data_IF_787337038996
#
_entry.id   IF_787337038996
#
_cell.length_a   1.000
_cell.length_b   1.000
_cell.length_c   1.000
_cell.angle_alpha   90.00
_cell.angle_beta   90.00
_cell.angle_gamma   90.00
#
_symmetry.space_group_name_H-M   'P 1'
#
loop_
_entity.id
_entity.type
_entity.pdbx_description
1 polymer ?
#
# COMPACT_ATOMS: atom_id res chain seq x y z
N UNK A 1 -19.37 -1.15 -23.69
CA UNK A 1 -18.57 -0.61 -22.84
C UNK A 1 -19.22 1.07 -22.38
N UNK A 2 -19.56 1.59 -21.13
CA UNK A 2 -20.00 2.37 -20.86
C UNK A 2 -18.96 3.56 -20.93
N UNK A 3 -20.03 4.49 -21.16
CA UNK A 3 -19.14 5.73 -21.64
C UNK A 3 -18.94 6.67 -20.86
N UNK A 4 -17.60 7.05 -20.28
CA UNK A 4 -16.71 8.04 -19.38
C UNK A 4 -18.06 9.02 -19.07
N UNK A 5 -18.97 9.22 -19.82
CA UNK A 5 -20.05 10.30 -20.02
C UNK A 5 -21.34 9.83 -19.06
N UNK A 6 -21.44 8.29 -18.39
CA UNK A 6 -22.51 7.53 -18.00
C UNK A 6 -21.98 7.59 -16.35
N UNK A 7 -20.94 8.11 -16.36
CA UNK A 7 -20.09 8.24 -14.54
C UNK A 7 -20.06 9.20 -14.01
N UNK A 8 -21.04 8.89 -13.23
CA UNK A 8 -21.08 10.56 -12.25
C UNK A 8 -20.41 10.48 -10.97
N UNK A 9 -20.33 9.58 -10.36
CA UNK A 9 -19.74 9.29 -8.84
C UNK A 9 -18.36 8.41 -8.98
N UNK A 10 -17.38 8.35 -7.99
CA UNK A 10 -16.28 7.42 -7.68
C UNK A 10 -16.48 6.09 -7.89
N UNK A 11 -17.75 5.58 -7.16
CA UNK A 11 -18.00 4.34 -7.52
C UNK A 11 -18.36 3.72 -8.72
N UNK A 12 -19.03 4.64 -9.27
CA UNK A 12 -19.56 3.92 -10.40
C UNK A 12 -17.75 4.10 -11.32
N UNK A 13 -17.07 5.22 -11.49
CA UNK A 13 -16.00 4.96 -12.11
C UNK A 13 -14.93 4.17 -11.54
N UNK A 14 -14.76 3.73 -10.71
CA UNK A 14 -14.27 2.12 -10.23
C UNK A 14 -15.14 0.88 -10.61
N UNK A 15 -16.19 0.83 -10.76
CA UNK A 15 -17.08 -0.36 -10.41
C UNK A 15 -17.05 -0.03 -12.80
N UNK A 16 -17.50 0.73 -13.06
CA UNK A 16 -17.62 0.49 -14.46
C UNK A 16 -16.61 0.58 -15.49
N UNK A 17 -15.75 1.82 -14.93
CA UNK A 17 -14.33 1.88 -15.68
C UNK A 17 -13.02 1.15 -15.10
N UNK A 18 -12.66 1.77 -14.23
CA UNK A 18 -11.06 1.41 -13.51
C UNK A 18 -11.13 -0.37 -13.37
N UNK A 19 -11.69 -0.92 -12.72
CA UNK A 19 -11.88 -2.11 -12.51
C UNK A 19 -12.00 -3.09 -13.38
N UNK A 20 -13.05 -2.77 -14.66
CA UNK A 20 -13.03 -3.68 -15.02
C UNK A 20 -12.10 -3.63 -16.62
N UNK A 21 -11.18 -2.45 -16.51
CA UNK A 21 -9.84 -2.12 -17.22
C UNK A 21 -8.65 -2.95 -16.50
N UNK A 22 -8.70 -2.83 -14.70
CA UNK A 22 -7.59 -3.67 -14.26
C UNK A 22 -8.00 -5.33 -14.53
N UNK A 23 -8.80 -5.60 -14.30
CA UNK A 23 -9.31 -7.17 -14.88
C UNK A 23 -8.93 -7.41 -15.93
N UNK A 24 -8.71 -6.66 -17.30
CA UNK A 24 -8.73 -6.40 -18.36
C UNK A 24 -6.40 -7.11 -18.17
N UNK A 25 -6.00 -6.04 -17.82
CA UNK A 25 -4.53 -6.13 -17.42
C UNK A 25 -4.54 -7.70 -16.86
N UNK A 26 -4.98 -7.68 -15.81
CA UNK A 26 -5.06 -9.42 -15.04
C UNK A 26 -4.60 -10.53 -16.15
N UNK A 27 -6.03 -10.51 -16.90
CA UNK A 27 -6.50 -11.20 -17.73
C UNK A 27 -5.84 -11.68 -18.79
N UNK A 28 -4.87 -10.20 -19.38
CA UNK A 28 -3.76 -10.50 -20.40
C UNK A 28 -2.58 -10.88 -20.12
N UNK A 29 -2.10 -10.40 -18.59
CA UNK A 29 -0.91 -10.23 -18.34
C UNK A 29 -0.56 -11.00 -17.03
N UNK A 30 -1.43 -12.23 -16.71
CA UNK A 30 -1.24 -13.12 -15.75
C UNK A 30 -1.63 -14.25 -16.25
N UNK A 31 -1.50 -15.36 -14.84
CA UNK A 31 -2.47 -16.91 -14.65
C UNK A 31 -3.30 -16.49 -13.64
N UNK A 32 -3.87 -15.44 -13.53
CA UNK A 32 -4.79 -15.02 -12.44
C UNK A 32 -4.31 -14.33 -10.86
N UNK A 33 -5.44 -14.02 -10.22
CA UNK A 33 -4.70 -13.17 -8.77
C UNK A 33 -5.94 -13.78 -8.04
N UNK A 34 -5.30 -14.34 -6.83
CA UNK A 34 -6.12 -14.72 -5.79
C UNK A 34 -6.13 -13.68 -4.38
N UNK A 35 -7.06 -13.67 -3.31
CA UNK A 35 -6.78 -13.30 -2.20
C UNK A 35 -7.26 -14.47 -1.22
N UNK A 36 -6.36 -14.15 0.16
CA UNK A 36 -6.41 -15.51 1.32
C UNK A 36 -6.45 -14.61 2.64
N UNK A 37 -6.93 -15.23 3.31
CA UNK A 37 -7.09 -14.81 4.84
C UNK A 37 -8.23 -13.46 4.83
N UNK A 38 -9.58 -13.05 3.86
CA UNK A 38 -10.19 -12.36 3.97
C UNK A 38 -11.24 -12.82 5.75
N UNK A 39 -11.27 -13.69 5.72
CA UNK A 39 -12.33 -14.36 6.94
C UNK A 39 -11.56 -14.23 8.17
N UNK A 40 -10.26 -13.67 8.26
CA UNK A 40 -10.12 -12.58 9.30
C UNK A 40 -10.86 -11.49 9.75
N UNK A 41 -11.39 -10.84 8.54
CA UNK A 41 -11.53 -9.43 8.42
C UNK A 41 -13.90 -9.35 8.56
N UNK A 42 -13.77 -8.46 9.01
CA UNK A 42 -15.32 -8.04 9.07
C UNK A 42 -15.95 -7.00 7.45
N UNK A 43 -16.23 -7.34 7.13
CA UNK A 43 -16.84 -6.81 5.38
C UNK A 43 -17.36 -5.41 5.54
N UNK A 44 -18.06 -4.86 7.06
CA UNK A 44 -18.31 -3.66 7.62
C UNK A 44 -17.93 -2.68 8.33
N UNK A 45 -16.26 -3.10 8.57
CA UNK A 45 -15.07 -2.57 9.00
C UNK A 45 -13.99 -1.38 8.33
N UNK A 46 -13.76 -1.07 8.64
CA UNK A 46 -12.86 -0.32 7.74
C UNK A 46 -11.33 -0.86 8.27
N UNK A 47 -10.03 -0.86 7.76
CA UNK A 47 -8.85 -1.22 8.51
C UNK A 47 -7.71 -0.64 7.72
N UNK A 48 -6.59 -0.57 8.62
CA UNK A 48 -5.64 -0.14 7.81
C UNK A 48 -4.82 -1.04 7.29
N UNK A 49 -4.37 -1.40 6.23
CA UNK A 49 -3.41 -2.51 5.16
C UNK A 49 -2.20 -2.11 5.15
N UNK A 50 -1.25 -2.46 5.79
CA UNK A 50 -0.07 -2.39 5.49
C UNK A 50 0.80 -3.71 4.72
N UNK A 51 1.45 -3.08 3.74
CA UNK A 51 2.55 -4.17 2.91
C UNK A 51 3.35 -4.19 2.63
N UNK A 52 3.98 -4.78 1.60
CA UNK A 52 5.04 -4.43 1.26
C UNK A 52 4.46 -4.02 -0.28
N UNK A 53 5.41 -3.28 -1.42
CA UNK A 53 5.00 -2.45 -2.63
C UNK A 53 6.05 -3.10 -3.31
N UNK A 54 5.12 -3.62 -4.48
CA UNK A 54 5.82 -4.54 -5.37
C UNK A 54 5.40 -4.02 -6.64
N UNK A 55 4.48 -3.20 -7.41
CA UNK A 55 3.56 -2.37 -8.02
C UNK A 55 3.14 -1.20 -8.36
N UNK A 56 3.86 -0.16 -8.94
CA UNK A 56 3.13 1.75 -8.54
C UNK A 56 1.82 1.79 -8.74
N UNK A 57 1.12 0.42 -9.56
CA UNK A 57 -0.80 0.84 -10.26
C UNK A 57 -1.23 -0.01 -9.29
N UNK A 58 -0.59 -1.33 -9.64
CA UNK A 58 -1.43 -2.69 -9.80
C UNK A 58 -1.42 -3.39 -8.34
N UNK A 59 -0.77 -2.79 -6.93
CA UNK A 59 -1.23 -3.28 -5.97
C UNK A 59 -2.39 -2.80 -5.15
N UNK A 60 -2.51 -1.18 -5.16
CA UNK A 60 -3.56 -1.12 -4.81
C UNK A 60 -4.80 -0.95 -5.48
N UNK A 61 -4.49 -1.31 -6.75
CA UNK A 61 -5.64 -1.36 -8.18
C UNK A 61 -6.43 -2.91 -7.98
N UNK A 62 -5.40 -3.89 -7.21
CA UNK A 62 -5.91 -5.26 -7.56
C UNK A 62 -6.30 -5.84 -6.21
N UNK A 63 -5.62 -4.76 -5.33
CA UNK A 63 -6.44 -4.69 -3.96
C UNK A 63 -8.08 -4.38 -3.75
N UNK A 64 -8.11 -3.70 -4.60
CA UNK A 64 -9.50 -2.86 -4.63
C UNK A 64 -10.56 -3.60 -5.51
N UNK A 65 -9.92 -4.42 -6.46
CA UNK A 65 -10.99 -5.00 -7.32
C UNK A 65 -11.10 -6.44 -6.47
N UNK A 66 -10.38 -7.06 -5.70
CA UNK A 66 -10.44 -8.12 -4.85
C UNK A 66 -11.24 -7.79 -3.74
N UNK A 67 -11.28 -6.62 -2.73
CA UNK A 67 -11.67 -6.52 -1.75
C UNK A 67 -13.69 -6.07 -2.20
N UNK A 68 -14.06 -5.71 -3.35
CA UNK A 68 -15.00 -5.46 -3.59
C UNK A 68 -15.75 -6.58 -4.27
N UNK A 69 -14.99 -7.70 -4.97
CA UNK A 69 -15.62 -9.00 -5.57
C UNK A 69 -16.04 -9.20 -3.99
N UNK A 70 -15.78 -9.41 -3.15
CA UNK A 70 -15.70 -9.92 -1.83
C UNK A 70 -16.70 -9.22 -0.80
N UNK A 71 -17.16 -8.00 -1.26
CA UNK A 71 -17.96 -7.28 -0.62
C UNK A 71 -17.40 -6.53 0.74
N UNK A 72 -16.05 -6.50 0.65
CA UNK A 72 -15.62 -5.21 1.55
C UNK A 72 -15.33 -4.17 1.02
N UNK A 73 -15.19 -2.80 1.49
CA UNK A 73 -14.99 -1.51 1.63
C UNK A 73 -13.64 -1.36 0.29
N UNK A 74 -13.57 -0.61 -0.13
CA UNK A 74 -12.31 0.02 -1.04
C UNK A 74 -11.44 0.38 -0.13
N UNK A 75 -9.62 0.54 -0.34
CA UNK A 75 -9.10 1.24 0.09
C UNK A 75 -8.29 2.56 -0.56
N UNK A 76 -8.03 3.85 0.27
CA UNK A 76 -7.84 4.62 -0.27
C UNK A 76 -6.37 4.47 -0.22
N UNK A 77 -5.76 5.19 -1.31
CA UNK A 77 -3.94 4.16 -1.47
C UNK A 77 -3.67 5.71 -1.24
N UNK A 78 -2.17 5.58 -0.24
CA UNK A 78 -1.26 6.23 0.02
C UNK A 78 -0.43 6.46 -1.44
N UNK A 79 -0.08 7.61 -2.13
CA UNK A 79 0.26 8.25 -3.49
C UNK A 79 2.03 8.84 -2.89
N UNK A 80 3.01 9.04 -3.34
CA UNK A 80 3.81 9.65 -3.41
C UNK A 80 3.56 11.22 -4.23
N UNK A 81 3.46 12.47 -4.34
CA UNK A 81 3.37 13.69 -5.18
C UNK A 81 4.18 13.65 -6.25
N UNK A 82 5.58 12.90 -6.30
CA UNK A 82 6.60 12.71 -7.29
C UNK A 82 5.79 11.59 -8.17
N UNK A 83 4.68 11.34 -8.28
CA UNK A 83 4.34 10.26 -9.14
C UNK A 83 2.89 11.03 -9.93
N UNK A 84 2.80 12.43 -9.52
CA UNK A 84 1.85 13.51 -10.25
C UNK A 84 2.18 14.00 -11.44
N UNK A 85 2.99 13.70 -11.93
CA UNK A 85 3.35 14.00 -13.58
C UNK A 85 2.80 15.24 -14.13
N UNK A 86 1.53 15.16 -14.44
CA UNK A 86 0.49 15.75 -15.07
C UNK A 86 -1.11 15.56 -14.39
N UNK A 87 -1.84 17.05 -15.19
CA UNK A 87 -3.72 16.77 -14.41
C UNK A 87 -4.01 15.56 -14.52
N UNK A 88 -4.23 15.12 -15.80
CA UNK A 88 -4.86 14.07 -16.39
C UNK A 88 -4.67 12.61 -15.22
N UNK A 89 -3.25 12.62 -14.91
CA UNK A 89 -2.21 11.41 -13.43
C UNK A 89 -3.26 11.88 -12.29
N UNK A 90 -2.92 13.11 -12.18
CA UNK A 90 -3.21 13.89 -10.82
C UNK A 90 -5.60 13.55 -10.54
N UNK A 91 -6.10 14.14 -11.93
CA UNK A 91 -7.34 13.95 -11.76
C UNK A 91 -8.16 11.97 -11.66
N UNK A 92 -6.95 11.16 -12.15
CA UNK A 92 -6.86 9.77 -12.30
C UNK A 92 -6.55 9.12 -10.69
N UNK A 93 -5.63 9.53 -10.18
CA UNK A 93 -5.62 9.58 -8.49
C UNK A 93 -6.15 9.53 -7.73
N UNK A 94 -7.18 10.39 -7.77
CA UNK A 94 -8.09 11.69 -7.19
C UNK A 94 -9.43 10.56 -7.09
N UNK A 95 -9.99 10.04 -8.87
CA UNK A 95 -10.55 9.00 -8.70
C UNK A 95 -10.85 7.66 -8.21
N UNK A 96 -9.23 7.51 -7.70
CA UNK A 96 -8.92 6.43 -7.62
C UNK A 96 -9.17 6.19 -6.05
N UNK A 97 -9.83 7.26 -5.42
CA UNK A 97 -9.38 7.49 -3.75
C UNK A 97 -7.99 7.73 -3.32
N UNK A 98 -7.25 7.78 -4.27
CA UNK A 98 -5.70 7.79 -3.39
C UNK A 98 -5.58 9.25 -2.52
N UNK A 99 -5.14 9.42 -1.38
CA UNK A 99 -4.36 10.62 -1.06
C UNK A 99 -2.99 10.82 -1.38
N UNK A 100 -2.47 12.18 -1.59
CA UNK A 100 -0.71 12.47 -1.67
C UNK A 100 0.31 12.24 -0.54
N UNK A 101 1.01 11.58 -0.45
CA UNK A 101 2.73 11.90 0.86
C UNK A 101 3.07 12.80 -0.33
N UNK A 102 3.65 14.34 -0.18
CA UNK A 102 4.32 15.07 -0.40
C UNK A 102 5.42 15.02 0.27
N UNK A 103 6.73 14.88 -1.25
CA UNK A 103 8.17 14.31 -0.86
C UNK A 103 8.98 15.34 -1.03
N UNK A 104 10.08 15.91 -0.37
CA UNK A 104 11.15 16.76 -1.13
C UNK A 104 10.99 18.07 -0.63
N UNK A 105 9.99 18.01 0.58
CA UNK A 105 9.51 19.41 1.76
C UNK A 105 10.65 19.01 2.50
N UNK A 106 10.45 20.45 3.19
CA UNK A 106 11.44 20.49 4.48
C UNK A 106 11.28 19.88 5.62
N UNK A 107 12.34 19.64 6.64
CA UNK A 107 12.04 18.55 7.68
C UNK A 107 10.47 19.75 8.41
N UNK A 108 10.34 20.88 8.80
CA UNK A 108 9.57 20.93 9.19
C UNK A 108 8.20 20.83 8.81
N UNK A 109 7.86 21.26 7.56
CA UNK A 109 7.06 21.16 6.84
C UNK A 109 6.72 19.38 6.29
N UNK A 110 7.57 18.15 6.85
CA UNK A 110 7.51 16.97 6.49
C UNK A 110 6.97 16.75 7.87
N UNK A 111 7.04 17.40 9.03
CA UNK A 111 6.81 16.79 10.55
C UNK A 111 4.75 17.35 10.39
N UNK A 112 4.88 18.89 9.97
CA UNK A 112 3.28 19.09 10.21
C UNK A 112 2.06 18.03 9.14
N UNK A 113 3.28 18.06 8.16
CA UNK A 113 2.09 16.93 6.77
C UNK A 113 2.35 15.61 7.23
N UNK A 114 3.27 15.08 8.57
CA UNK A 114 2.94 13.97 8.78
C UNK A 114 2.32 13.57 9.71
N UNK A 115 1.93 14.95 10.62
CA UNK A 115 0.72 14.77 11.75
C UNK A 115 -0.76 14.41 11.29
N UNK A 116 -1.04 16.13 10.04
CA UNK A 116 -1.94 16.22 9.32
C UNK A 116 -2.87 14.33 8.61
N UNK A 117 -1.60 13.22 7.80
CA UNK A 117 -1.39 12.54 7.25
C UNK A 117 -1.94 11.81 8.52
N UNK A 118 -1.36 12.01 9.77
CA UNK A 118 -2.04 10.93 11.18
C UNK A 118 -3.00 10.80 11.14
N UNK A 119 -3.76 12.17 10.98
CA UNK A 119 -5.30 12.51 12.01
C UNK A 119 -6.41 12.05 10.40
N UNK A 120 -5.98 12.02 9.55
CA UNK A 120 -6.34 11.76 8.75
C UNK A 120 -6.82 10.41 8.37
N UNK A 121 -5.89 9.30 8.32
CA UNK A 121 -5.74 8.21 8.38
C UNK A 121 -6.55 7.57 9.72
N UNK A 122 -6.62 7.94 11.01
CA UNK A 122 -7.23 8.17 11.42
C UNK A 122 -8.80 7.98 11.69
N UNK A 123 -9.24 9.40 11.43
CA UNK A 123 -10.70 9.96 10.97
C UNK A 123 -11.23 9.13 9.75
N UNK A 124 -10.24 8.63 8.82
CA UNK A 124 -11.31 7.52 7.95
C UNK A 124 -11.63 6.22 8.51
N UNK A 125 -10.55 5.52 9.49
CA UNK A 125 -10.84 4.31 9.99
C UNK A 125 -12.19 4.43 10.99
N UNK A 126 -11.80 5.28 11.61
CA UNK A 126 -13.11 5.90 12.66
C UNK A 126 -14.38 6.18 11.93
N UNK A 127 -14.24 6.79 10.89
CA UNK A 127 -15.35 6.91 10.11
C UNK A 127 -16.13 5.73 9.23
N UNK A 128 -15.20 4.89 9.17
CA UNK A 128 -15.82 3.84 9.64
C UNK A 128 -16.31 3.75 7.48
N UNK A 129 -16.20 4.10 6.97
CA UNK A 129 -16.35 4.72 5.29
C UNK A 129 -15.74 3.45 4.00
N UNK A 130 -13.98 3.92 4.43
CA UNK A 130 -13.36 3.76 3.67
C UNK A 130 -11.95 2.51 4.68
N UNK A 131 -11.41 1.77 3.66
CA UNK A 131 -10.41 1.25 4.39
C UNK A 131 -8.98 2.48 4.07
N UNK A 132 -7.80 2.01 4.67
CA UNK A 132 -6.34 2.73 4.38
C UNK A 132 -5.91 1.56 3.52
N UNK A 133 -5.44 1.67 2.52
CA UNK A 133 -3.78 0.81 2.04
C UNK A 133 -2.28 1.76 2.05
N UNK A 134 -1.42 1.57 2.84
CA UNK A 134 -0.08 1.95 2.75
C UNK A 134 1.48 1.05 2.78
N UNK A 135 1.66 1.74 1.57
CA UNK A 135 3.27 0.88 1.71
C UNK A 135 4.08 0.75 2.94
N UNK A 136 4.82 -0.29 3.55
CA UNK A 136 5.70 -0.64 5.02
C UNK A 136 6.51 0.30 5.00
N UNK A 137 7.39 0.41 3.90
CA UNK A 137 8.02 1.49 3.32
C UNK A 137 7.80 2.38 2.00
N UNK A 138 8.75 3.12 2.12
CA UNK A 138 9.33 4.51 0.66
C UNK A 138 9.61 3.76 -0.30
N UNK A 139 9.35 3.93 -1.59
CA UNK A 139 9.48 3.14 -2.79
C UNK A 139 8.71 1.86 -2.68
N UNK A 140 9.00 0.68 -4.10
CA UNK A 140 8.69 -0.58 -4.28
C UNK A 140 10.05 -1.37 -3.73
N UNK A 141 9.59 -2.40 -3.29
CA UNK A 141 10.45 -3.81 -2.91
C UNK A 141 11.34 -4.17 -4.64
N UNK A 142 12.85 -4.13 -3.94
CA UNK A 142 13.46 -4.05 -5.12
C UNK A 142 14.17 -5.30 -5.32
N UNK A 143 15.20 -6.12 -3.81
CA UNK A 143 15.47 -7.03 -3.72
C UNK A 143 14.77 -8.00 -2.70
N UNK A 144 13.05 -7.99 -2.50
CA UNK A 144 12.66 -8.91 -1.29
C UNK A 144 13.01 -8.78 -0.05
N UNK A 145 14.17 -8.21 0.39
CA UNK A 145 14.48 -7.47 1.88
C UNK A 145 13.42 -6.58 2.10
N UNK A 146 12.32 -6.51 2.24
CA UNK A 146 11.57 -5.34 2.62
C UNK A 146 11.01 -4.87 4.09
N UNK A 147 11.50 -3.93 5.00
CA UNK A 147 11.85 -3.74 6.34
C UNK A 147 10.59 -2.57 6.80
N UNK A 148 9.92 -2.57 7.55
CA UNK A 148 9.07 -1.70 7.71
C UNK A 148 9.46 -0.38 7.87
N UNK A 149 8.97 1.05 7.64
CA UNK A 149 9.95 2.00 8.31
C UNK A 149 9.36 2.38 9.56
N UNK A 150 10.59 2.63 10.52
CA UNK A 150 9.67 3.25 11.83
C UNK A 150 9.31 4.25 11.79
N UNK A 151 9.47 5.97 10.78
CA UNK A 151 9.12 6.83 10.75
C UNK A 151 7.55 6.72 10.50
N UNK A 152 7.16 5.61 9.86
CA UNK A 152 5.52 5.10 9.40
C UNK A 152 4.82 4.85 10.84
N UNK A 153 5.37 3.97 11.38
CA UNK A 153 5.00 3.50 12.74
C UNK A 153 5.05 5.06 13.52
N UNK A 154 5.99 5.89 13.43
CA UNK A 154 6.46 7.39 14.22
C UNK A 154 4.58 7.96 13.82
N UNK A 155 4.91 8.05 12.70
CA UNK A 155 3.68 9.20 11.49
C UNK A 155 2.30 8.04 12.54
N UNK A 156 1.86 7.06 12.80
CA UNK A 156 0.60 6.72 13.10
C UNK A 156 0.34 7.11 14.41
N UNK A 157 1.51 7.40 15.45
CA UNK A 157 1.29 7.62 16.71
C UNK A 157 0.80 9.37 16.68
N UNK A 158 0.98 10.06 16.11
CA UNK A 158 1.24 11.67 16.00
C UNK A 158 -0.06 12.26 16.18
N UNK A 159 -1.27 11.56 16.14
CA UNK A 159 -2.64 12.28 15.96
C UNK A 159 -3.48 11.67 17.06
N UNK A 160 -2.73 10.60 17.81
CA UNK A 160 -3.18 10.69 19.16
C UNK A 160 -2.42 10.88 20.68
N UNK A 161 -2.86 11.11 21.53
CA UNK A 161 -2.20 11.31 22.82
C UNK A 161 -2.36 10.02 24.12
N UNK A 162 -3.06 8.90 23.41
CA UNK A 162 -3.55 7.73 24.13
C UNK A 162 -2.13 6.87 24.17
N UNK A 163 -1.93 6.04 25.07
CA UNK A 163 -1.07 5.04 25.22
C UNK A 163 -0.81 4.28 24.04
N UNK A 164 0.47 3.56 23.74
CA UNK A 164 0.78 3.10 22.45
C UNK A 164 -0.34 1.83 22.44
N UNK A 165 -0.77 1.03 22.94
CA UNK A 165 -1.71 0.07 22.53
C UNK A 165 -2.65 0.12 22.41
N UNK A 166 -3.42 1.36 22.68
CA UNK A 166 -4.64 2.16 22.57
C UNK A 166 -5.01 2.86 21.43
N UNK A 167 -3.95 3.41 20.98
CA UNK A 167 -3.68 4.29 19.79
C UNK A 167 -3.42 3.36 18.47
N UNK A 168 -2.72 2.33 18.35
CA UNK A 168 -2.98 1.61 17.06
C UNK A 168 -3.54 0.42 17.67
N UNK A 169 -4.32 0.26 18.19
CA UNK A 169 -5.84 -0.59 18.32
C UNK A 169 -7.03 0.33 17.25
N UNK A 170 -7.25 1.65 17.56
CA UNK A 170 -7.93 2.58 16.78
C UNK A 170 -8.05 2.26 15.31
N UNK A 171 -6.88 1.89 14.95
CA UNK A 171 -6.19 2.01 13.57
C UNK A 171 -6.43 0.76 12.55
N UNK A 172 -6.91 -0.22 13.63
CA UNK A 172 -7.20 -1.89 13.20
C UNK A 172 -5.98 -2.38 12.22
N UNK A 173 -4.88 -2.23 11.84
CA UNK A 173 -3.82 -2.58 11.49
C UNK A 173 -3.95 -3.93 11.44
N UNK A 174 -4.03 -4.00 10.10
CA UNK A 174 -3.49 -5.75 9.08
C UNK A 174 -2.60 -5.87 8.08
N UNK A 175 -2.07 -6.87 8.49
CA UNK A 175 -0.52 -7.00 7.61
C UNK A 175 -1.27 -7.48 6.10
N UNK A 176 -0.28 -7.41 5.50
CA UNK A 176 -0.83 -7.88 3.83
C UNK A 176 0.07 -8.09 3.29
N UNK A 177 0.62 -9.23 2.63
CA UNK A 177 1.40 -9.69 1.50
C UNK A 177 0.72 -9.92 0.77
N UNK A 178 2.00 -8.93 -0.71
CA UNK A 178 1.78 -9.14 -2.00
C UNK A 178 2.65 -9.45 -2.85
N UNK A 179 2.67 -10.95 -3.63
CA UNK A 179 3.80 -11.34 -4.38
C UNK A 179 2.77 -11.37 -5.33
N UNK A 180 3.91 -11.56 -6.61
CA UNK A 180 3.88 -11.93 -8.13
C UNK A 180 4.81 -13.02 -8.29
N UNK A 181 4.38 -14.17 -9.36
CA UNK A 181 5.57 -15.34 -9.43
C UNK A 181 6.36 -14.67 -10.54
N UNK A 182 5.94 -13.46 -11.34
CA UNK A 182 7.62 -12.76 -12.16
C UNK A 182 7.26 -11.58 -11.54
N UNK A 183 8.23 -11.24 -11.31
CA UNK A 183 8.77 -9.41 -11.69
C UNK A 183 8.29 -8.69 -12.66
N UNK A 184 7.30 -8.33 -13.19
CA UNK A 184 7.12 -7.19 -14.46
C UNK A 184 8.31 -6.48 -14.53
N UNK A 185 9.14 -5.92 -13.61
CA UNK A 185 9.79 -4.67 -13.72
C UNK A 185 11.59 -4.92 -13.13
N UNK A 186 11.88 -6.57 -13.30
CA UNK A 186 12.86 -7.39 -12.51
C UNK A 186 14.04 -6.27 -13.21
N UNK A 187 14.46 -6.34 -14.53
CA UNK A 187 14.99 -5.79 -15.35
C UNK A 187 15.48 -3.98 -14.75
N UNK A 188 14.27 -3.30 -13.88
CA UNK A 188 14.43 -2.05 -14.29
C UNK A 188 14.80 -2.03 -12.78
N UNK A 189 14.29 -2.85 -11.77
CA UNK A 189 14.57 -2.60 -10.29
C UNK A 189 16.22 -3.21 -10.38
N UNK A 190 16.70 -4.25 -11.02
CA UNK A 190 18.14 -4.90 -11.24
C UNK A 190 18.95 -3.79 -11.36
N UNK A 191 19.11 -2.68 -12.16
CA UNK A 191 19.65 -1.74 -13.02
C UNK A 191 19.81 -0.19 -11.73
N UNK A 192 18.98 -0.04 -11.60
CA UNK A 192 18.59 0.56 -10.32
C UNK A 192 19.74 0.15 -9.13
N UNK A 193 19.31 -1.10 -8.91
CA UNK A 193 20.13 -1.31 -7.56
C UNK A 193 21.90 -1.39 -7.79
N UNK A 194 22.38 -2.13 -9.07
CA UNK A 194 23.79 -2.24 -9.83
C UNK A 194 23.81 -0.48 -10.02
N UNK A 195 23.38 0.34 -10.10
CA UNK A 195 23.86 2.01 -10.72
C UNK A 195 24.33 2.21 -9.24
N UNK A 196 23.64 1.89 -8.26
CA UNK A 196 23.71 2.40 -6.51
C UNK A 196 24.54 2.48 -6.19
N UNK A 197 25.04 0.73 -6.93
CA UNK A 197 26.42 0.15 -5.96
C UNK A 197 27.89 0.98 -6.80
N UNK A 198 27.22 1.55 -8.07
CA UNK A 198 28.78 2.27 -8.83
C UNK A 198 28.99 3.18 -9.41
N UNK A 199 27.53 4.09 -8.62
CA UNK A 199 27.70 5.48 -9.11
C UNK A 199 26.46 6.02 -8.40
N UNK A 200 26.27 7.99 -7.80
CA UNK A 200 25.31 8.09 -7.20
C UNK A 200 24.01 7.88 -8.51
N UNK A 201 22.84 7.22 -7.98
CA UNK A 201 21.57 7.47 -8.84
C UNK A 201 20.74 8.19 -8.24
N UNK A 202 20.10 9.27 -9.11
CA UNK A 202 19.25 10.30 -9.15
C UNK A 202 17.95 9.31 -9.60
N UNK A 203 16.79 9.18 -9.52
CA UNK A 203 15.70 8.76 -9.90
C UNK A 203 14.52 9.29 -10.45
N UNK A 204 14.33 9.47 -11.90
CA UNK A 204 13.68 10.75 -13.28
C UNK A 204 12.22 10.05 -13.09
N UNK A 205 11.50 11.09 -13.08
CA UNK A 205 10.07 10.61 -13.54
C UNK A 205 9.58 10.01 -14.79
N UNK A 206 10.80 9.95 -15.13
CA UNK A 206 10.60 9.24 -17.04
C UNK A 206 10.66 7.19 -16.47
N UNK A 207 11.77 7.25 -15.20
CA UNK A 207 12.01 6.16 -14.75
C UNK A 207 10.65 5.36 -14.36
N UNK A 208 9.84 6.23 -13.46
CA UNK A 208 8.61 5.92 -12.49
C UNK A 208 7.31 5.69 -13.85
N UNK A 209 7.65 6.63 -15.53
CA UNK A 209 6.71 6.28 -15.71
C UNK A 209 6.88 5.32 -16.72
N UNK A 210 8.30 4.65 -16.99
CA UNK A 210 8.43 3.57 -17.46
C UNK A 210 8.28 2.37 -16.72
N UNK A 211 8.24 2.24 -15.40
CA UNK A 211 7.71 1.51 -14.68
C UNK A 211 6.30 1.13 -14.34
N UNK A 212 5.87 1.95 -14.66
CA UNK A 212 4.16 2.05 -14.73
C UNK A 212 3.63 1.20 -15.75
N UNK A 213 4.36 1.56 -17.02
CA UNK A 213 3.99 1.14 -18.28
C UNK A 213 4.42 -0.45 -18.73
N UNK A 214 5.75 -0.47 -17.93
CA UNK A 214 6.40 -2.27 -17.93
C UNK A 214 5.05 -2.94 -17.30
N UNK A 215 4.88 -2.20 -15.34
CA UNK A 215 4.20 -2.95 -14.74
C UNK A 215 2.89 -3.71 -15.32
N UNK A 216 2.15 -2.81 -16.12
CA UNK A 216 0.73 -3.06 -16.91
C UNK A 216 1.23 -3.94 -18.12
N UNK A 217 2.35 -3.50 -18.70
CA UNK A 217 1.86 -4.50 -19.96
C UNK A 217 2.86 -5.83 -19.97
N UNK A 218 3.61 -6.22 -18.91
CA UNK A 218 4.38 -7.04 -19.01
C UNK A 218 3.50 -8.51 -18.01
N UNK A 219 4.06 -9.89 -17.89
CA UNK A 219 3.63 -11.09 -17.64
C UNK A 219 3.89 -11.31 -16.42
N UNK A 220 3.26 -11.62 -15.85
CA UNK A 220 3.13 -11.46 -14.15
C UNK A 220 3.33 -13.15 -13.34
N UNK A 221 2.79 -14.18 -14.29
CA UNK A 221 2.60 -15.46 -13.97
C UNK A 221 1.27 -15.59 -12.80
N UNK A 222 1.23 -15.95 -11.54
CA UNK A 222 0.17 -16.26 -10.57
C UNK A 222 0.54 -14.56 -9.63
N UNK A 223 -0.55 -13.88 -8.89
CA UNK A 223 -0.61 -13.16 -8.43
C UNK A 223 -1.34 -13.23 -7.12
N UNK A 224 -0.71 -13.35 -5.94
CA UNK A 224 -1.23 -13.61 -4.29
C UNK A 224 -1.27 -12.60 -3.26
N UNK A 225 -2.46 -12.33 -3.26
CA UNK A 225 -2.68 -11.34 -1.95
C UNK A 225 -2.76 -12.50 -0.15
N UNK A 226 -2.08 -12.39 0.23
CA UNK A 226 -2.58 -12.92 1.70
C UNK A 226 -3.08 -11.86 2.41
N UNK A 227 -3.74 -11.40 2.83
CA UNK A 227 -4.25 -11.07 4.54
C UNK A 227 -4.55 -11.79 5.74
N UNK A 228 -3.29 -10.85 6.34
CA UNK A 228 -2.93 -11.81 7.92
C UNK A 228 -4.42 -11.04 8.97
N UNK A 229 -3.84 -11.45 10.00
CA UNK A 229 -5.25 -11.53 11.21
C UNK A 229 -4.76 -9.66 11.79
N UNK A 230 -6.04 -9.01 12.31
CA UNK A 230 -5.70 -7.55 13.15
C UNK A 230 -4.52 -7.68 13.76
N UNK A 231 -3.47 -6.95 14.34
CA UNK A 231 -2.49 -7.22 15.14
C UNK A 231 -2.70 -7.07 16.68
N UNK A 232 -5.03 -6.64 16.77
CA UNK A 232 -4.70 -6.21 17.82
C UNK A 232 -4.63 -6.53 19.21
N UNK A 233 -4.96 -8.30 19.40
CA UNK A 233 -4.21 -9.30 20.28
C UNK A 233 -2.86 -9.19 20.75
N UNK A 234 -2.18 -8.51 19.68
CA UNK A 234 -0.57 -8.78 19.82
C UNK A 234 -0.06 -7.16 20.58
N UNK A 235 -0.82 -6.05 20.65
CA UNK A 235 -0.66 -5.12 21.18
C UNK A 235 -0.41 -4.93 22.36
N UNK A 236 -0.89 -5.48 23.33
CA UNK A 236 -0.71 -5.85 24.31
C UNK A 236 0.69 -6.08 25.34
N UNK A 237 1.02 -7.56 24.02
CA UNK A 237 2.06 -8.15 24.60
C UNK A 237 3.24 -7.27 24.01
N UNK A 238 2.86 -6.69 23.35
CA UNK A 238 3.88 -5.51 22.80
C UNK A 238 4.52 -4.18 23.61
N UNK A 239 3.11 -4.02 24.25
CA UNK A 239 3.43 -2.70 24.93
C UNK A 239 4.00 -2.85 26.19
N UNK A 240 4.24 -4.51 26.64
CA UNK A 240 4.53 -5.01 28.14
C UNK A 240 6.53 -4.66 27.85
N UNK A 241 7.04 -4.97 26.38
CA UNK A 241 8.12 -5.04 26.36
C UNK A 241 9.16 -3.69 26.82
N UNK A 242 10.11 -3.86 27.25
CA UNK A 242 10.61 -3.17 27.98
C UNK A 242 11.27 -2.21 26.28
N UNK A 243 10.80 -0.80 26.86
CA UNK A 243 11.15 0.08 26.11
C UNK A 243 12.41 0.91 25.54
N UNK A 244 13.65 -0.05 25.20
CA UNK A 244 14.40 0.60 24.39
C UNK A 244 14.18 1.33 22.72
N UNK A 245 13.42 2.40 23.01
CA UNK A 245 12.75 3.36 21.79
C UNK A 245 12.88 2.68 20.63
N UNK A 246 13.72 1.96 19.46
CA UNK A 246 13.91 1.13 19.09
C UNK A 246 13.35 -0.22 18.51
N UNK A 247 13.01 -1.02 19.99
CA UNK A 247 12.65 -2.49 20.07
C UNK A 247 11.05 -2.94 19.77
N UNK A 248 10.64 -1.57 20.50
CA UNK A 248 8.98 -1.80 20.52
C UNK A 248 8.33 -1.79 18.48
N UNK A 249 8.88 -0.80 18.28
CA UNK A 249 8.67 -0.58 16.70
C UNK A 249 9.39 -1.80 15.58
N UNK A 250 9.95 -2.27 15.98
CA UNK A 250 10.62 -3.27 14.96
C UNK A 250 10.44 -4.82 15.27
N UNK A 251 10.34 -5.32 16.37
CA UNK A 251 10.15 -6.88 16.50
C UNK A 251 8.95 -7.14 15.94
N UNK A 252 7.54 -7.06 16.42
CA UNK A 252 6.56 -7.31 15.84
C UNK A 252 6.16 -7.33 14.19
N UNK A 253 5.90 -6.38 13.70
CA UNK A 253 6.01 -5.80 12.15
C UNK A 253 6.63 -6.55 11.87
N UNK A 254 8.24 -7.18 12.04
CA UNK A 254 9.13 -8.14 11.67
C UNK A 254 9.05 -9.46 11.74
N UNK A 255 7.77 -9.49 12.65
CA UNK A 255 7.10 -11.21 12.42
C UNK A 255 6.59 -11.51 11.25
N UNK A 256 5.66 -10.50 11.06
CA UNK A 256 5.01 -10.54 9.87
C UNK A 256 5.68 -10.24 9.15
N UNK A 257 6.62 -9.35 8.67
CA UNK A 257 7.94 -9.28 7.54
C UNK A 257 7.98 -10.72 7.00
N UNK A 258 8.85 -11.87 8.40
CA UNK A 258 9.35 -13.00 7.88
C UNK A 258 8.22 -13.75 7.62
N UNK A 259 6.63 -13.72 7.70
CA UNK A 259 5.52 -14.57 6.79
C UNK A 259 5.15 -14.07 5.60
N UNK A 260 5.29 -12.80 5.33
CA UNK A 260 5.25 -12.20 3.89
C UNK A 260 6.77 -12.59 2.72
N UNK A 261 7.83 -12.19 3.63
CA UNK A 261 8.90 -12.94 2.73
C UNK A 261 8.90 -14.47 2.56
N UNK A 262 8.21 -15.43 3.09
CA UNK A 262 8.54 -17.03 3.00
C UNK A 262 7.55 -16.73 1.91
N UNK A 263 5.89 -16.14 1.96
CA UNK A 263 5.32 -16.41 0.44
C UNK A 263 5.77 -16.19 -0.43
N UNK A 264 6.65 -15.02 -0.68
CA UNK A 264 7.23 -14.45 -1.48
C UNK A 264 8.39 -15.65 -2.66
N UNK A 265 8.92 -16.03 -1.16
CA UNK A 265 9.79 -17.76 -1.70
C UNK A 265 9.54 -18.77 -2.03
N UNK A 266 8.51 -19.01 -1.96
CA UNK A 266 7.56 -20.30 -2.51
C UNK A 266 6.66 -20.18 -4.13
#
# INVERSE_FOLDING_TARGET
AATLKDIHTRDEFQCKFFGPAIQSVIDHTSDGVSISGLENLRPDTSYLFISDHRDIILDSAILNLLLRKNGFKYTEAAIGSNLLVNEWVTDLVKLNSCFIIERDIPVREMIVSSALRSEYIRATIEAGVNSIWIAQKEGRTKNGDDKTQPSLLKMFKMSSSKDFAENFRQLKIVPLSISYEWEPCDDLKTNELYTKTVSEYIKTPEEDMKSMQTGLAMYKGRINFVVDKPIDDELDAIASLPSNGETVSYTHLRAHDTRCNLVCLL
#
